data_IF_065632138244
#
_entry.id   IF_065632138244
#
_cell.length_a   1.000
_cell.length_b   1.000
_cell.length_c   1.000
_cell.angle_alpha   90.00
_cell.angle_beta   90.00
_cell.angle_gamma   90.00
#
_symmetry.space_group_name_H-M   'P 1'
#
loop_
_entity.id
_entity.type
_entity.pdbx_description
1 polymer ?
#
# COMPACT_ATOMS: atom_id res chain seq x y z
N UNK A 1 12.56 -7.38 1.87
CA UNK A 1 11.15 -6.97 2.30
C UNK A 1 11.28 -5.16 1.35
N UNK A 2 9.96 -5.26 0.56
CA UNK A 2 9.73 -4.30 0.28
C UNK A 2 9.52 -3.00 1.33
N UNK A 3 9.39 -1.98 0.14
CA UNK A 3 9.61 -0.90 1.15
C UNK A 3 9.23 0.48 0.60
N UNK A 4 8.99 1.06 1.72
CA UNK A 4 7.93 2.55 1.58
C UNK A 4 8.63 3.60 1.33
N UNK A 5 8.46 4.64 0.35
CA UNK A 5 9.55 5.75 -0.45
C UNK A 5 8.26 6.77 -0.43
N UNK A 6 8.94 7.73 0.33
CA UNK A 6 7.95 9.16 0.77
C UNK A 6 8.97 10.22 -0.71
N UNK A 7 8.33 10.08 -1.63
CA UNK A 7 9.18 11.02 -2.85
C UNK A 7 8.54 11.66 -3.07
N UNK A 8 7.23 11.05 -4.16
CA UNK A 8 6.47 11.56 -5.24
C UNK A 8 5.42 12.96 -3.98
N UNK A 9 5.85 14.05 -4.96
CA UNK A 9 4.52 15.28 -3.86
C UNK A 9 3.65 15.38 -4.97
N UNK A 10 2.24 15.41 -4.65
CA UNK A 10 1.21 15.37 -5.36
C UNK A 10 0.97 17.05 -4.71
N UNK A 11 0.33 17.90 -5.49
CA UNK A 11 -0.49 18.94 -5.56
C UNK A 11 -2.07 18.83 -5.34
N UNK A 12 -2.26 18.93 -3.96
CA UNK A 12 -3.81 19.22 -3.45
C UNK A 12 -4.19 20.46 -3.76
N UNK A 13 -5.37 20.85 -4.06
CA UNK A 13 -5.95 21.97 -3.53
C UNK A 13 -7.00 21.46 -2.82
N UNK A 14 -7.05 22.68 -1.29
CA UNK A 14 -7.91 22.10 0.00
C UNK A 14 -9.21 23.03 -1.07
N UNK A 15 -10.31 23.15 -0.20
CA UNK A 15 -12.05 23.60 -1.07
C UNK A 15 -12.06 24.65 0.62
N UNK A 16 -11.92 24.12 1.46
CA UNK A 16 -11.82 24.98 2.75
C UNK A 16 -11.39 26.42 3.39
N UNK A 17 -9.97 26.33 2.52
CA UNK A 17 -8.68 27.18 2.39
C UNK A 17 -8.53 26.98 1.24
N UNK A 18 -7.94 28.03 0.72
CA UNK A 18 -7.47 28.14 -0.70
C UNK A 18 -5.80 28.08 -0.70
N UNK A 19 -5.56 27.38 0.54
CA UNK A 19 -3.84 27.09 0.84
C UNK A 19 -3.66 25.79 -0.31
N UNK A 20 -2.91 26.13 -1.46
CA UNK A 20 -2.18 24.99 -1.87
C UNK A 20 -0.81 24.11 -1.08
N UNK A 21 -1.58 22.74 -0.61
CA UNK A 21 -0.58 21.74 0.05
C UNK A 21 0.46 20.79 -1.30
N UNK A 22 1.49 20.65 -0.64
CA UNK A 22 2.11 19.69 -1.49
C UNK A 22 2.09 18.15 -0.47
N UNK A 23 1.67 17.63 -0.64
CA UNK A 23 1.03 15.80 0.10
C UNK A 23 2.28 15.38 -0.36
N UNK A 24 3.24 14.43 0.58
CA UNK A 24 3.92 13.41 0.07
C UNK A 24 3.40 12.33 0.13
N UNK A 25 3.13 11.87 -1.09
CA UNK A 25 2.63 10.49 -1.61
C UNK A 25 3.79 9.46 -1.51
N UNK A 26 2.80 8.47 -0.33
CA UNK A 26 3.89 7.00 -0.41
C UNK A 26 4.19 6.53 -1.82
N UNK A 27 5.29 5.71 -2.05
CA UNK A 27 5.46 5.03 -3.01
C UNK A 27 6.01 3.60 -2.29
N UNK A 28 5.40 2.60 -3.30
CA UNK A 28 6.07 1.15 -2.20
C UNK A 28 6.41 0.68 -3.75
N UNK A 29 8.13 -0.08 -3.07
CA UNK A 29 8.66 -0.99 -4.09
C UNK A 29 8.85 -2.44 -3.80
N UNK A 30 8.79 -3.07 -4.48
CA UNK A 30 9.36 -4.63 -3.84
C UNK A 30 11.08 -4.61 -3.62
N UNK A 31 11.38 -5.23 -2.64
CA UNK A 31 12.85 -5.71 -2.30
C UNK A 31 14.14 -5.82 -3.55
N UNK A 32 13.24 -5.93 -4.68
CA UNK A 32 14.10 -5.89 -6.02
C UNK A 32 13.67 -4.64 -7.01
N UNK A 33 13.47 -3.30 -5.71
CA UNK A 33 13.48 -2.22 -6.46
C UNK A 33 12.33 -2.49 -7.55
N UNK A 34 11.16 -3.12 -7.52
CA UNK A 34 10.55 -2.97 -9.11
C UNK A 34 9.14 -2.25 -7.82
N UNK A 35 8.22 -1.19 -8.86
CA UNK A 35 7.51 -0.57 -8.41
C UNK A 35 6.24 -1.19 -8.63
N UNK A 36 5.41 -1.14 -7.21
CA UNK A 36 4.02 -2.09 -7.20
C UNK A 36 3.00 -1.04 -7.87
N UNK A 37 2.88 -1.30 -8.73
CA UNK A 37 1.96 -0.87 -9.74
C UNK A 37 0.51 -0.57 -8.94
N UNK A 38 -0.52 -1.85 -8.85
CA UNK A 38 -1.39 -2.07 -7.86
C UNK A 38 -1.99 -1.54 -7.01
N UNK A 39 -0.86 -0.71 -6.29
CA UNK A 39 -0.78 -0.57 -4.69
C UNK A 39 -0.54 1.47 -5.09
N UNK A 40 0.40 1.39 -5.58
CA UNK A 40 0.83 2.75 -6.03
C UNK A 40 -0.49 3.70 -6.61
N UNK A 41 -0.80 3.34 -8.03
CA UNK A 41 -1.87 3.75 -8.90
C UNK A 41 -3.25 3.74 -8.03
N UNK A 42 -3.52 3.40 -6.37
CA UNK A 42 -4.63 3.19 -5.54
C UNK A 42 -4.31 4.42 -4.69
N UNK A 43 -2.95 4.60 -4.08
CA UNK A 43 -2.27 5.47 -3.24
C UNK A 43 -2.78 6.92 -3.93
N UNK A 44 -2.22 6.98 -5.12
CA UNK A 44 -2.67 8.01 -6.14
C UNK A 44 -4.26 8.53 -6.39
N UNK A 45 -4.77 7.14 -6.22
CA UNK A 45 -5.92 7.51 -6.54
C UNK A 45 -7.31 7.96 -5.07
N UNK A 46 -6.12 7.50 -3.75
CA UNK A 46 -7.02 8.05 -2.28
C UNK A 46 -6.47 9.46 -2.62
N UNK A 47 -5.48 9.95 -2.82
CA UNK A 47 -4.93 11.24 -2.50
C UNK A 47 -5.34 12.26 -3.84
N UNK A 48 -5.56 12.08 -5.19
CA UNK A 48 -5.79 12.59 -6.33
C UNK A 48 -7.12 12.99 -6.11
N UNK A 49 -8.08 11.71 -6.43
CA UNK A 49 -9.37 11.72 -6.76
C UNK A 49 -10.19 11.84 -5.40
N UNK A 50 -9.73 10.89 -4.43
CA UNK A 50 -10.39 11.21 -3.01
C UNK A 50 -10.08 12.25 -2.16
N UNK A 51 -8.90 12.83 -2.31
CA UNK A 51 -8.28 13.66 -1.54
C UNK A 51 -8.65 13.55 -0.21
N UNK A 52 -7.68 12.43 0.24
CA UNK A 52 -8.01 12.24 1.85
C UNK A 52 -6.40 12.92 1.93
N UNK A 53 -5.93 13.60 3.23
CA UNK A 53 -5.34 14.63 3.88
C UNK A 53 -3.93 12.98 4.42
N UNK A 54 -4.57 12.21 4.87
CA UNK A 54 -3.59 11.20 5.68
C UNK A 54 -3.88 9.83 4.77
N UNK A 55 -2.88 9.23 4.33
CA UNK A 55 -3.40 7.83 3.87
C UNK A 55 -2.13 6.87 4.43
N UNK A 56 -1.54 7.79 5.57
CA UNK A 56 -0.40 6.41 6.82
C UNK A 56 -0.89 5.40 7.25
N UNK A 57 -1.97 5.18 7.81
CA UNK A 57 -2.41 3.83 7.84
C UNK A 57 -2.53 2.76 6.66
N UNK A 58 -2.85 3.47 5.82
CA UNK A 58 -3.09 2.58 4.61
C UNK A 58 -1.86 1.85 4.32
N UNK A 59 -0.95 3.09 3.98
CA UNK A 59 0.16 2.74 3.87
C UNK A 59 0.98 1.40 4.51
N UNK A 60 0.67 2.32 5.64
CA UNK A 60 2.14 0.90 6.55
C UNK A 60 1.02 -0.63 6.27
N UNK A 61 -0.28 -0.83 6.30
CA UNK A 61 -0.80 -1.88 5.97
C UNK A 61 -0.42 -2.47 4.95
N UNK A 62 -0.05 -1.52 3.77
CA UNK A 62 -0.14 -2.53 2.74
C UNK A 62 1.66 -2.97 2.11
N UNK A 63 2.59 -1.95 2.95
CA UNK A 63 3.64 -2.30 3.46
C UNK A 63 4.01 -3.21 4.04
N UNK A 64 3.41 -4.07 5.15
CA UNK A 64 3.05 -5.29 5.85
C UNK A 64 2.83 -6.27 5.47
N UNK A 65 1.57 -5.94 4.32
CA UNK A 65 1.18 -6.86 3.74
C UNK A 65 1.77 -7.23 2.42
N UNK A 66 2.65 -6.68 1.52
CA UNK A 66 3.76 -6.87 0.98
C UNK A 66 4.96 -6.98 0.92
N UNK A 67 5.11 -6.83 2.25
CA UNK A 67 6.33 -7.68 2.65
C UNK A 67 6.73 -8.88 3.11
N UNK A 68 5.11 -9.52 3.84
CA UNK A 68 4.90 -10.86 3.82
C UNK A 68 4.91 -11.40 2.63
N UNK A 69 3.97 -11.57 1.53
CA UNK A 69 4.16 -11.97 0.27
C UNK A 69 5.53 -12.12 -0.04
N UNK A 70 5.87 -11.28 0.15
CA UNK A 70 7.58 -11.47 -0.49
C UNK A 70 8.54 -12.74 0.66
N UNK A 71 8.16 -12.93 1.54
CA UNK A 71 9.20 -12.89 2.53
C UNK A 71 8.53 -14.48 2.55
N UNK A 72 6.87 -15.06 1.86
CA UNK A 72 6.54 -16.38 1.90
C UNK A 72 6.47 -16.34 0.14
N UNK A 73 7.34 -16.04 -0.51
CA UNK A 73 7.23 -16.05 -2.26
C UNK A 73 5.73 -15.98 -2.44
N UNK A 74 4.68 -15.36 -2.35
CA UNK A 74 3.28 -15.64 -2.61
C UNK A 74 3.30 -14.36 -3.71
N UNK A 75 2.17 -14.73 -4.79
CA UNK A 75 1.58 -13.62 -5.38
C UNK A 75 0.20 -13.02 -5.17
N UNK A 76 0.41 -11.80 -5.37
CA UNK A 76 -1.07 -11.04 -4.91
C UNK A 76 -2.40 -10.97 -5.78
N UNK A 77 -1.43 -11.98 -6.63
CA UNK A 77 -2.90 -12.11 -8.05
C UNK A 77 -3.13 -12.91 -8.21
N UNK A 78 -2.75 -14.02 -7.58
CA UNK A 78 -3.06 -15.41 -7.30
C UNK A 78 -3.98 -15.94 -6.41
N UNK A 79 -4.98 -16.37 -7.05
CA UNK A 79 -6.31 -16.90 -6.50
C UNK A 79 -6.87 -18.17 -6.45
N UNK A 80 -6.43 -18.74 -5.47
CA UNK A 80 -6.52 -20.68 -5.23
C UNK A 80 -8.10 -20.50 -5.02
N UNK A 81 -8.50 -22.05 -5.46
CA UNK A 81 -9.85 -22.19 -5.52
C UNK A 81 -9.96 -22.17 -3.93
N UNK A 82 -9.37 -22.37 -3.32
CA UNK A 82 -9.19 -22.97 -1.47
C UNK A 82 -9.40 -21.87 -0.94
N UNK A 83 -10.25 -21.54 -0.34
CA UNK A 83 -9.94 -20.18 0.41
C UNK A 83 -8.76 -19.91 1.35
N UNK A 84 -8.32 -21.10 1.89
CA UNK A 84 -7.77 -20.60 3.22
C UNK A 84 -6.02 -20.33 2.41
N UNK A 85 -5.83 -21.00 1.33
CA UNK A 85 -4.27 -21.17 0.51
C UNK A 85 -4.34 -19.74 -0.29
N UNK A 86 -5.67 -19.07 -0.05
CA UNK A 86 -5.32 -16.84 -0.46
C UNK A 86 -4.58 -16.53 -0.08
N UNK A 87 -3.43 -15.47 -0.21
CA UNK A 87 -2.82 -15.25 0.43
C UNK A 87 -3.03 -13.73 1.23
N UNK A 88 -4.61 -13.08 1.10
CA UNK A 88 -4.70 -12.76 2.31
C UNK A 88 -5.42 -13.45 3.21
N UNK A 89 -6.14 -14.68 3.35
CA UNK A 89 -6.33 -15.52 4.39
C UNK A 89 -4.95 -15.91 4.77
N UNK A 90 -3.94 -15.97 4.30
CA UNK A 90 -2.56 -16.68 5.53
C UNK A 90 -1.75 -15.64 5.92
N UNK A 91 -1.90 -14.03 5.33
CA UNK A 91 -1.70 -13.10 5.84
C UNK A 91 -2.55 -12.50 7.63
N UNK A 92 -3.63 -13.10 7.56
CA UNK A 92 -4.87 -12.54 8.48
C UNK A 92 -4.57 -13.56 9.60
N UNK A 93 -3.82 -15.20 9.18
CA UNK A 93 -3.58 -15.57 10.36
C UNK A 93 -2.48 -15.12 11.13
N UNK A 94 -1.33 -14.72 10.51
CA UNK A 94 0.13 -14.69 10.22
C UNK A 94 0.13 -13.81 11.66
N UNK A 95 -0.54 -12.97 11.95
CA UNK A 95 -0.82 -11.76 12.96
C UNK A 95 -1.45 -12.59 14.20
N UNK A 96 -1.97 -13.59 14.13
CA UNK A 96 -3.10 -14.52 15.43
C UNK A 96 -1.77 -15.25 16.04
N UNK A 97 -0.33 -15.55 15.25
CA UNK A 97 0.06 -16.94 15.66
C UNK A 97 2.06 -16.07 15.93
N UNK A 98 1.83 -14.88 16.23
CA UNK A 98 2.89 -13.78 16.46
C UNK A 98 3.11 -13.08 17.85
N UNK A 99 1.94 -13.54 18.63
CA UNK A 99 1.58 -13.57 20.05
C UNK A 99 2.11 -14.06 20.70
#
# INVERSE_FOLDING_TARGET
MAQLIRSAMVKVKDQETESEGLVSLPTLYTSEAKFVHPVNAWFFDLVACKRLKDINSYSRALLAYWSYLEANSLSWDEFPPIKRLKPTYQFKFHFVVVN
#
